data_IF_635375918187
#
_entry.id   IF_635375918187
#
_cell.length_a   1.000
_cell.length_b   1.000
_cell.length_c   1.000
_cell.angle_alpha   90.00
_cell.angle_beta   90.00
_cell.angle_gamma   90.00
#
_symmetry.space_group_name_H-M   'P 1'
#
loop_
_entity.id
_entity.type
_entity.pdbx_description
1 polymer ?
#
# COMPACT_ATOMS: atom_id res chain seq x y z
N UNK A 1 -16.89 1.25 9.66
CA UNK A 1 -16.58 1.21 9.05
C UNK A 1 -15.58 0.24 9.79
N UNK A 2 -14.23 -1.18 8.92
CA UNK A 2 -13.73 -2.05 10.35
C UNK A 2 -12.31 -0.99 9.98
N UNK A 3 -11.70 -1.00 10.41
CA UNK A 3 -10.00 -0.60 10.64
C UNK A 3 -9.29 -2.04 9.77
N UNK A 4 -8.51 -1.94 8.51
CA UNK A 4 -7.76 -2.47 8.22
C UNK A 4 -6.53 -2.37 8.76
N UNK A 5 -6.11 -3.48 9.02
CA UNK A 5 -4.34 -4.40 9.78
C UNK A 5 -4.28 -5.68 9.01
N UNK A 6 -2.91 -5.30 9.35
CA UNK A 6 -2.21 -6.61 8.96
C UNK A 6 -1.08 -7.19 10.41
N UNK A 7 -0.87 -8.17 10.69
CA UNK A 7 0.63 -8.44 11.24
C UNK A 7 1.53 -8.14 10.87
N UNK A 8 2.85 -8.21 11.94
CA UNK A 8 4.39 -8.12 11.53
C UNK A 8 4.39 -9.39 10.44
N UNK A 9 4.48 -10.52 10.99
CA UNK A 9 4.10 -11.52 10.15
C UNK A 9 3.53 -11.72 8.36
N UNK A 10 2.69 -11.06 8.38
CA UNK A 10 2.12 -10.74 7.21
C UNK A 10 3.03 -10.17 6.48
N UNK A 11 3.09 -8.98 6.38
CA UNK A 11 3.88 -7.64 6.38
C UNK A 11 5.27 -8.49 6.06
N UNK A 12 6.18 -8.92 6.42
CA UNK A 12 7.33 -9.62 6.44
C UNK A 12 6.86 -11.04 5.27
N UNK A 13 6.36 -11.83 5.41
CA UNK A 13 5.41 -12.24 4.35
C UNK A 13 5.63 -11.90 2.61
N UNK A 14 4.82 -10.67 2.80
CA UNK A 14 4.89 -9.43 1.97
C UNK A 14 5.85 -9.05 1.64
N UNK A 15 6.65 -8.55 2.10
CA UNK A 15 8.14 -8.29 1.90
C UNK A 15 9.16 -9.21 1.40
N UNK A 16 8.87 -10.31 1.50
CA UNK A 16 10.29 -11.77 0.76
C UNK A 16 9.19 -11.54 -0.31
N UNK A 17 7.83 -12.03 -0.33
CA UNK A 17 7.60 -11.86 -1.81
C UNK A 17 7.62 -10.77 -3.16
N UNK A 18 7.79 -9.70 -2.22
CA UNK A 18 7.85 -8.62 -3.43
C UNK A 18 9.68 -8.94 -4.16
N UNK A 19 10.43 -9.30 -2.85
CA UNK A 19 11.88 -9.14 -3.46
C UNK A 19 12.01 -10.32 -4.17
N UNK A 20 11.27 -11.05 -4.58
CA UNK A 20 11.46 -12.51 -5.23
C UNK A 20 10.52 -12.28 -6.87
N UNK A 21 9.70 -10.96 -6.51
CA UNK A 21 8.88 -10.69 -7.94
C UNK A 21 9.46 -9.42 -8.43
N UNK A 22 10.38 -8.54 -7.32
CA UNK A 22 10.69 -7.44 -8.38
C UNK A 22 12.30 -8.65 -8.76
N UNK A 23 12.65 -9.13 -8.92
CA UNK A 23 14.14 -9.68 -9.35
C UNK A 23 13.43 -10.18 -10.47
N UNK A 24 12.37 -10.56 -11.21
CA UNK A 24 11.46 -10.87 -12.13
C UNK A 24 11.41 -9.89 -12.88
N UNK A 25 11.17 -9.25 -12.08
CA UNK A 25 10.42 -7.50 -12.87
C UNK A 25 10.79 -6.29 -12.19
N UNK A 26 11.91 -6.32 -12.85
CA UNK A 26 12.93 -4.72 -11.69
C UNK A 26 11.87 -3.56 -11.85
N UNK A 27 10.86 -3.54 -12.76
CA UNK A 27 9.89 -1.97 -12.49
C UNK A 27 8.68 -2.37 -11.59
N UNK A 28 8.69 -3.29 -10.95
CA UNK A 28 7.44 -3.69 -9.92
C UNK A 28 7.77 -2.79 -8.72
N UNK A 29 6.67 -1.85 -8.45
CA UNK A 29 6.37 -0.93 -7.36
C UNK A 29 6.26 -2.15 -6.24
N UNK A 30 6.82 -1.23 -5.47
CA UNK A 30 6.55 -1.90 -3.91
C UNK A 30 4.69 -1.83 -3.30
N UNK A 31 4.17 -0.62 -3.56
CA UNK A 31 2.93 0.14 -3.40
C UNK A 31 2.46 -0.93 -4.05
N UNK A 32 2.76 -0.79 -5.61
CA UNK A 32 1.63 -2.27 -6.41
C UNK A 32 1.49 -3.22 -5.92
N UNK A 33 2.72 -4.02 -5.42
CA UNK A 33 2.91 -4.91 -5.34
C UNK A 33 2.22 -5.53 -3.41
N UNK A 34 2.00 -4.60 -2.82
CA UNK A 34 1.67 -4.29 -1.44
C UNK A 34 0.16 -4.25 -1.54
N UNK A 35 -0.38 -3.22 -2.57
CA UNK A 35 -2.31 -3.48 -2.82
C UNK A 35 -2.50 -4.48 -3.74
N UNK A 36 -1.56 -5.14 -4.37
CA UNK A 36 -2.22 -6.53 -4.74
C UNK A 36 -1.88 -7.67 -4.11
N UNK A 37 -1.25 -7.55 -3.25
CA UNK A 37 -1.32 -8.49 -2.07
C UNK A 37 -2.23 -8.68 -1.27
N UNK A 38 -2.68 -7.58 -0.91
CA UNK A 38 -3.96 -7.16 0.31
C UNK A 38 -5.21 -6.97 -0.50
N UNK A 39 -5.22 -7.20 -1.92
CA UNK A 39 -6.33 -6.65 -2.34
C UNK A 39 -7.54 -7.18 -2.10
N UNK A 40 -8.59 -7.07 -2.18
CA UNK A 40 -9.14 -5.76 -2.33
C UNK A 40 -9.13 -4.91 -0.98
N UNK A 41 -8.83 -5.31 0.09
CA UNK A 41 -9.63 -4.33 1.28
C UNK A 41 -8.38 -3.39 1.63
N UNK A 42 -6.52 -3.58 1.34
CA UNK A 42 -5.88 -2.53 1.82
C UNK A 42 -6.19 -1.02 0.89
N UNK A 43 -6.03 -1.34 -0.92
CA UNK A 43 -6.56 -0.06 -1.26
C UNK A 43 -8.39 0.30 -1.32
N UNK A 44 -9.08 -0.84 -0.77
CA UNK A 44 -10.55 -0.10 0.00
C UNK A 44 -10.24 0.73 0.93
N UNK A 45 -9.56 0.89 2.09
CA UNK A 45 -9.14 1.29 3.26
C UNK A 45 -8.52 2.37 2.66
N UNK A 46 -7.77 2.07 2.13
CA UNK A 46 -6.92 3.68 2.04
C UNK A 46 -7.65 5.14 0.99
N UNK A 47 -8.60 4.47 0.26
CA UNK A 47 -9.58 5.00 -0.11
C UNK A 47 -10.47 5.81 0.98
N UNK A 48 -10.76 5.23 1.90
CA UNK A 48 -12.06 5.51 3.15
C UNK A 48 -11.26 6.53 3.64
N UNK A 49 -9.77 6.81 4.34
CA UNK A 49 -9.26 7.56 4.90
C UNK A 49 -8.88 8.62 3.97
N UNK A 50 -9.08 8.25 2.92
CA UNK A 50 -8.52 9.79 2.13
C UNK A 50 -9.68 10.49 1.95
N UNK A 51 -10.80 10.05 1.98
CA UNK A 51 -12.43 10.48 2.23
C UNK A 51 -12.49 11.61 3.18
N UNK A 52 -11.96 11.10 4.72
CA UNK A 52 -11.80 11.40 5.97
C UNK A 52 -10.92 13.09 5.68
N UNK A 53 -10.01 12.82 5.28
CA UNK A 53 -8.82 13.95 4.97
C UNK A 53 -9.51 15.23 4.42
N UNK A 54 -10.72 15.36 4.09
CA UNK A 54 -11.45 15.97 3.37
C UNK A 54 -10.58 16.64 1.82
N UNK A 55 -10.13 15.48 1.33
CA UNK A 55 -9.80 15.67 -0.39
C UNK A 55 -10.66 16.19 -1.15
N UNK A 56 -9.98 17.63 -1.57
CA UNK A 56 -10.80 17.65 -3.01
C UNK A 56 -11.06 16.71 -4.25
N UNK A 57 -12.26 16.31 -5.08
CA UNK A 57 -12.32 15.70 -5.89
C UNK A 57 -11.28 15.65 -7.37
N UNK A 58 -9.88 16.34 -7.15
CA UNK A 58 -9.30 16.84 -8.12
C UNK A 58 -7.61 15.86 -7.37
N UNK A 59 -7.84 15.63 -6.16
CA UNK A 59 -6.60 15.43 -5.59
C UNK A 59 -6.60 13.50 -5.60
N UNK A 60 -5.58 12.42 -5.95
CA UNK A 60 -5.54 11.09 -6.37
C UNK A 60 -6.13 10.75 -4.63
N UNK A 61 -6.53 9.36 -4.60
CA UNK A 61 -6.51 8.66 -3.27
C UNK A 61 -5.62 7.78 -3.14
N UNK A 62 -5.50 8.04 -1.29
CA UNK A 62 -3.86 7.34 -0.96
C UNK A 62 -3.81 6.03 -1.69
N UNK A 63 -4.32 5.39 -1.91
CA UNK A 63 -4.46 4.43 -2.34
C UNK A 63 -3.74 3.98 -4.20
N UNK A 64 -4.09 5.20 -4.92
CA UNK A 64 -3.32 5.90 -6.19
C UNK A 64 -2.24 6.09 -6.13
N UNK A 65 -2.63 6.74 -5.20
CA UNK A 65 -0.64 7.24 -4.99
C UNK A 65 0.48 6.56 -4.22
N UNK A 66 -0.15 5.87 -3.51
CA UNK A 66 0.89 4.35 -3.09
C UNK A 66 1.30 3.45 -4.40
N UNK A 67 0.09 3.37 -5.17
CA UNK A 67 0.08 2.59 -6.42
C UNK A 67 1.54 2.52 -7.76
N UNK A 68 1.08 4.19 -7.62
CA UNK A 68 2.03 4.49 -8.73
C UNK A 68 3.37 5.34 -8.13
N UNK A 69 3.44 5.33 -6.90
CA UNK A 69 4.64 5.56 -6.40
C UNK A 69 6.02 4.99 -6.72
N UNK A 70 7.31 5.51 -7.28
CA UNK A 70 7.81 4.63 -8.26
C UNK A 70 9.27 4.62 -6.80
N UNK A 71 9.37 5.59 -5.87
CA UNK A 71 10.82 5.73 -4.85
C UNK A 71 9.66 4.27 -3.97
N UNK A 72 10.81 3.31 -3.86
CA UNK A 72 10.40 1.84 -2.76
C UNK A 72 10.12 2.48 -1.63
N UNK A 73 11.58 3.46 -1.21
CA UNK A 73 11.00 4.15 0.12
C UNK A 73 10.26 4.70 0.41
N UNK A 74 9.64 5.72 -0.70
CA UNK A 74 8.51 6.17 -0.12
C UNK A 74 7.45 5.47 0.01
N UNK A 75 7.34 4.28 -1.19
CA UNK A 75 5.86 3.55 -1.08
C UNK A 75 6.08 2.81 0.01
N UNK A 76 7.29 2.50 0.75
CA UNK A 76 7.10 1.61 1.80
C UNK A 76 7.01 2.76 3.30
N UNK A 77 7.27 3.77 3.20
CA UNK A 77 7.05 4.99 4.04
C UNK A 77 5.68 5.15 4.25
N UNK A 78 4.85 5.45 3.32
CA UNK A 78 3.45 5.57 3.01
C UNK A 78 2.63 4.45 3.79
N UNK A 79 3.24 3.36 3.40
CA UNK A 79 2.16 1.96 3.36
C UNK A 79 2.13 2.08 5.38
N UNK A 80 3.96 2.26 5.88
CA UNK A 80 3.92 2.04 7.56
C UNK A 80 3.28 2.89 7.96
N UNK A 81 3.16 4.42 7.53
CA UNK A 81 2.44 5.98 8.06
C UNK A 81 1.24 5.15 8.14
N UNK A 82 0.22 4.90 7.16
CA UNK A 82 -1.46 4.49 6.92
C UNK A 82 -1.60 3.19 7.14
N UNK A 83 -1.39 2.25 6.92
CA UNK A 83 -1.56 1.13 7.30
C UNK A 83 -0.98 0.74 8.98
N UNK A 84 -2.15 -0.11 9.56
CA UNK A 84 -1.97 -0.72 11.22
C UNK A 84 -1.21 -2.02 10.48
N UNK A 85 0.13 -1.95 11.52
CA UNK A 85 0.83 -3.22 11.52
C UNK A 85 1.12 -3.75 12.83
N UNK A 86 0.67 -5.29 13.35
CA UNK A 86 0.64 -5.11 14.61
C UNK A 86 1.13 -6.24 14.95
#
# INVERSE_FOLDING_TARGET
>A
MDDFFITKQEYEEFQASFTSAVIKTPTYRYGQAFLNYFYPDAGEYLKSISHLGGNPGHAPSLDDVIFHEKSHKKAKSMIEDFINII
#
